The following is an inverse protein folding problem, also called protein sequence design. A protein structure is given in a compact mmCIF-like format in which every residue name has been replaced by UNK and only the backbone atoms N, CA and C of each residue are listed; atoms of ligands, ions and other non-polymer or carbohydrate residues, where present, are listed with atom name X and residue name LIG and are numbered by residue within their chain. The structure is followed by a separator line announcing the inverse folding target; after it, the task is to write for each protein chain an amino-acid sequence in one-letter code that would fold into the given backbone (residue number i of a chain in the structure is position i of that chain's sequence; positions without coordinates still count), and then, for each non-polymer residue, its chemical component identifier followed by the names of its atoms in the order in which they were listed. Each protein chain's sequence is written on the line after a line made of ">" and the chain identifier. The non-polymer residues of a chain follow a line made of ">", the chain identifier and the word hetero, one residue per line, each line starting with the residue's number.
data_IF_288997823491
#
_entry.id   IF_288997823491
#
_cell.length_a   1.000
_cell.length_b   1.000
_cell.length_c   1.000
_cell.angle_alpha   90.00
_cell.angle_beta   90.00
_cell.angle_gamma   90.00
#
_symmetry.space_group_name_H-M   'P 1'
#
loop_
_entity.id
_entity.type
_entity.pdbx_description
1 polymer ?
#
# COMPACT_ATOMS: atom_id res chain seq x y z
N UNK A 1 -43.09 -0.32 43.38
CA UNK A 1 -42.59 0.96 42.52
C UNK A 1 -41.77 1.87 43.20
N UNK A 2 -40.83 1.96 42.76
CA UNK A 2 -39.64 2.96 43.08
C UNK A 2 -39.59 4.05 41.80
N UNK A 3 -39.48 4.90 42.69
CA UNK A 3 -39.44 6.68 41.47
C UNK A 3 -37.57 6.83 41.43
N UNK A 4 -37.07 6.75 40.46
CA UNK A 4 -35.87 7.27 40.94
C UNK A 4 -35.35 8.81 40.38
N UNK A 5 -35.31 9.61 41.04
CA UNK A 5 -35.29 10.93 40.92
C UNK A 5 -33.70 11.29 40.02
N UNK A 6 -33.54 12.04 38.75
CA UNK A 6 -32.36 11.96 38.08
C UNK A 6 -32.11 13.67 38.11
N UNK A 7 -31.36 13.93 39.36
CA UNK A 7 -30.59 15.21 39.29
C UNK A 7 -29.28 15.06 38.14
N UNK A 8 -29.75 16.25 37.69
CA UNK A 8 -28.95 16.84 36.49
C UNK A 8 -27.61 17.88 36.95
N UNK A 9 -26.49 17.35 36.69
CA UNK A 9 -25.23 18.32 36.92
C UNK A 9 -25.56 19.80 35.70
N UNK A 10 -25.60 21.16 36.41
CA UNK A 10 -25.78 22.00 35.69
C UNK A 10 -23.95 22.62 35.25
N UNK A 11 -23.32 22.14 34.74
CA UNK A 11 -22.31 22.65 33.82
C UNK A 11 -22.15 24.15 33.85
N UNK A 12 -21.64 24.60 34.55
CA UNK A 12 -21.18 26.41 34.26
C UNK A 12 -20.08 26.42 33.52
N UNK A 13 -20.42 26.72 32.37
CA UNK A 13 -19.54 27.00 31.23
C UNK A 13 -18.44 28.33 31.84
N UNK A 14 -17.26 28.20 32.29
CA UNK A 14 -16.61 29.44 32.78
C UNK A 14 -15.65 30.28 31.38
N UNK A 15 -16.08 31.68 31.60
CA UNK A 15 -15.74 32.18 30.52
C UNK A 15 -14.21 32.27 29.96
N UNK A 16 -14.13 32.15 28.89
CA UNK A 16 -12.77 31.35 28.37
C UNK A 16 -11.85 32.72 28.15
N UNK A 17 -10.72 32.50 29.27
CA UNK A 17 -10.17 34.16 29.49
C UNK A 17 -9.40 34.30 27.92
N UNK A 18 -9.28 35.07 27.51
CA UNK A 18 -8.30 35.79 25.93
C UNK A 18 -7.06 35.49 26.21
N UNK A 19 -6.40 34.60 24.97
CA UNK A 19 -4.95 34.22 25.19
C UNK A 19 -5.00 32.71 25.74
N UNK A 20 -5.67 31.75 26.18
CA UNK A 20 -6.01 30.78 26.39
C UNK A 20 -5.74 30.13 24.99
N UNK A 21 -4.60 28.98 24.77
CA UNK A 21 -4.83 27.97 23.13
C UNK A 21 -5.97 27.75 23.43
N UNK A 22 -6.99 27.38 22.26
CA UNK A 22 -8.19 26.18 22.64
C UNK A 22 -7.40 24.71 22.63
N UNK A 23 -8.21 24.25 22.58
CA UNK A 23 -8.58 22.53 22.48
C UNK A 23 -7.98 22.35 21.11
N UNK A 24 -9.02 22.99 20.18
CA UNK A 24 -9.08 23.05 18.82
C UNK A 24 -7.54 23.79 18.45
N UNK A 25 -6.95 24.66 18.64
CA UNK A 25 -5.78 25.38 18.27
C UNK A 25 -4.65 24.39 18.67
N UNK A 26 -4.37 23.29 19.48
CA UNK A 26 -3.73 22.90 20.04
C UNK A 26 -3.75 21.23 18.60
N UNK A 27 -5.11 21.08 18.59
CA UNK A 27 -5.29 20.18 17.66
C UNK A 27 -4.70 20.51 15.82
N UNK A 28 -4.85 21.60 15.84
CA UNK A 28 -4.80 22.33 14.64
C UNK A 28 -3.04 22.10 14.38
N UNK A 29 -2.25 22.62 15.58
CA UNK A 29 -1.13 22.78 15.53
C UNK A 29 -0.20 21.61 15.88
N UNK A 30 -1.20 20.19 15.84
CA UNK A 30 -0.72 18.88 15.98
C UNK A 30 -0.79 18.18 14.70
N UNK A 31 -1.67 19.11 14.05
CA UNK A 31 -1.89 18.52 12.52
C UNK A 31 -1.29 18.84 11.38
N UNK A 32 -0.53 20.05 11.50
CA UNK A 32 0.18 21.04 11.00
C UNK A 32 2.09 20.31 11.49
N UNK A 33 2.21 20.32 12.27
CA UNK A 33 3.97 19.92 12.54
C UNK A 33 3.88 18.43 12.24
N UNK A 34 3.31 17.36 11.58
CA UNK A 34 3.46 16.27 11.29
C UNK A 34 3.00 15.78 9.95
N UNK A 35 2.66 16.59 9.21
CA UNK A 35 2.73 16.23 7.66
C UNK A 35 4.68 15.88 7.53
N UNK A 36 4.93 15.19 8.19
CA UNK A 36 6.41 14.18 7.93
C UNK A 36 5.81 14.52 6.36
N UNK A 37 6.94 14.71 5.69
CA UNK A 37 6.94 14.62 4.23
C UNK A 37 6.45 12.92 3.90
N UNK A 38 6.15 12.16 2.78
CA UNK A 38 5.81 10.95 3.18
C UNK A 38 6.39 10.94 1.62
N UNK A 39 8.03 11.09 1.89
CA UNK A 39 9.12 11.28 0.86
C UNK A 39 8.92 9.36 0.73
N UNK A 40 8.58 9.11 -0.69
CA UNK A 40 8.32 7.95 -1.27
C UNK A 40 9.49 8.00 -2.56
N UNK A 41 10.93 7.71 -2.51
CA UNK A 41 11.60 8.05 -3.34
C UNK A 41 12.19 7.61 -4.34
N UNK A 42 11.59 6.35 -4.37
CA UNK A 42 11.64 4.77 -6.08
C UNK A 42 10.46 5.16 -6.09
N UNK A 43 9.34 5.71 -5.58
CA UNK A 43 7.55 5.50 -6.10
C UNK A 43 7.08 4.15 -6.29
N UNK A 44 7.32 2.96 -5.25
CA UNK A 44 6.82 1.48 -5.10
C UNK A 44 6.09 2.08 -4.55
N UNK A 45 5.22 2.87 -3.82
CA UNK A 45 4.07 2.99 -2.90
C UNK A 45 3.95 2.22 -1.51
N UNK A 46 5.44 2.61 -1.06
CA UNK A 46 5.90 2.40 0.45
C UNK A 46 6.95 3.91 0.76
N UNK A 47 6.49 4.33 1.42
CA UNK A 47 6.88 5.69 2.01
C UNK A 47 8.31 5.23 2.56
N UNK A 48 9.68 5.72 1.92
CA UNK A 48 10.86 5.39 2.74
C UNK A 48 11.17 5.11 4.84
N UNK A 49 10.48 6.01 5.07
CA UNK A 49 10.42 6.16 6.33
C UNK A 49 9.48 5.16 7.57
N UNK A 50 8.13 3.93 6.24
CA UNK A 50 7.92 2.81 6.54
C UNK A 50 8.88 2.03 6.04
N UNK A 51 9.25 1.75 5.22
CA UNK A 51 10.25 0.61 4.66
C UNK A 51 11.50 0.17 5.65
N UNK A 52 12.14 1.49 6.51
CA UNK A 52 12.74 1.06 7.18
C UNK A 52 12.50 0.43 8.20
N UNK A 53 11.19 0.26 8.87
CA UNK A 53 10.55 -0.17 9.83
C UNK A 53 9.45 -1.49 9.62
N UNK A 54 10.15 -2.28 7.98
CA UNK A 54 9.61 -3.61 7.71
C UNK A 54 10.47 -4.20 8.28
N UNK A 55 10.10 -5.63 8.43
CA UNK A 55 10.90 -6.73 8.50
C UNK A 55 10.87 -8.21 7.33
N UNK A 56 11.48 -8.35 6.94
CA UNK A 56 13.04 -8.16 6.70
C UNK A 56 12.76 -5.86 5.87
N UNK A 57 14.11 -5.59 6.49
CA UNK A 57 13.51 -3.84 5.67
C UNK A 57 13.91 -3.85 4.12
N UNK A 58 12.91 -2.96 3.48
CA UNK A 58 13.28 -2.54 2.39
C UNK A 58 14.47 -2.03 2.22
N UNK A 59 14.90 -1.30 1.04
CA UNK A 59 15.62 0.01 0.73
C UNK A 59 15.12 0.95 -0.13
N UNK A 60 15.06 2.01 0.37
CA UNK A 60 14.39 3.12 0.24
C UNK A 60 14.22 3.87 -1.02
N UNK A 61 15.36 3.30 -2.13
CA UNK A 61 15.77 3.41 -3.11
C UNK A 61 15.58 1.94 -4.43
N UNK A 62 15.41 1.32 -3.58
CA UNK A 62 14.83 0.04 -5.01
C UNK A 62 13.61 0.21 -4.91
N UNK A 63 13.07 0.47 -6.24
CA UNK A 63 11.72 0.49 -7.00
C UNK A 63 10.92 -0.98 -6.62
N UNK A 64 11.61 -2.04 -6.61
CA UNK A 64 11.03 -3.12 -6.89
C UNK A 64 10.52 -3.88 -5.48
N UNK A 65 10.86 -3.07 -4.30
CA UNK A 65 11.18 -4.19 -2.98
C UNK A 65 10.21 -4.59 -2.53
N UNK A 66 9.20 -3.83 -2.61
CA UNK A 66 7.74 -3.94 -2.16
C UNK A 66 6.75 -4.09 -3.50
N UNK A 67 6.42 -5.29 -3.04
CA UNK A 67 5.32 -5.94 -3.92
C UNK A 67 4.24 -6.20 -3.73
N UNK A 68 3.06 -5.09 -3.88
CA UNK A 68 1.74 -4.41 -3.90
C UNK A 68 1.56 -4.21 -5.27
N UNK A 69 0.42 -4.91 -6.13
CA UNK A 69 0.44 -4.91 -7.31
C UNK A 69 -1.31 -4.72 -7.27
N UNK A 70 -1.65 -4.10 -8.54
CA UNK A 70 -3.28 -3.90 -8.90
C UNK A 70 -3.62 -5.44 -8.71
N UNK A 71 -4.89 -5.29 -7.79
CA UNK A 71 -5.88 -6.46 -7.24
C UNK A 71 -7.33 -6.50 -7.45
N UNK A 72 -7.81 -7.24 -8.18
CA UNK A 72 -7.28 -8.52 -8.76
C UNK A 72 -6.40 -7.76 -10.22
N UNK A 73 -6.39 -9.24 -10.97
CA UNK A 73 -5.26 -8.97 -12.04
C UNK A 73 -5.96 -8.25 -12.80
N UNK A 74 -4.99 -7.60 -14.08
CA UNK A 74 -5.88 -6.37 -14.29
C UNK A 74 -6.40 -7.39 -15.90
N UNK A 75 -5.81 -8.12 -16.03
CA UNK A 75 -6.79 -9.24 -17.65
C UNK A 75 -7.76 -9.98 -16.68
N UNK A 76 -8.32 -10.07 -15.25
CA UNK A 76 -9.52 -10.65 -14.97
C UNK A 76 -9.98 -9.93 -14.11
N UNK A 77 -9.83 -8.49 -14.14
CA UNK A 77 -10.71 -7.62 -13.45
C UNK A 77 -11.95 -6.79 -14.23
N UNK A 78 -12.95 -6.60 -13.60
CA UNK A 78 -14.42 -6.51 -14.73
C UNK A 78 -14.28 -5.35 -15.14
N UNK A 79 -13.14 -4.27 -14.42
CA UNK A 79 -12.75 -2.90 -14.67
C UNK A 79 -11.47 -2.32 -13.99
N UNK A 80 -10.06 -2.81 -15.08
CA UNK A 80 -9.29 -2.85 -15.10
C UNK A 80 -8.62 -0.97 -14.51
N UNK A 81 -9.84 -0.15 -14.95
CA UNK A 81 -9.32 1.29 -15.13
C UNK A 81 -9.31 1.87 -13.34
N UNK A 82 -10.06 0.99 -12.27
CA UNK A 82 -10.35 1.34 -10.58
C UNK A 82 -9.53 0.21 -9.96
N UNK A 83 -8.55 -0.62 -10.43
CA UNK A 83 -7.95 -1.30 -9.94
C UNK A 83 -6.41 -0.78 -9.79
N UNK A 84 -5.95 -0.59 -8.30
CA UNK A 84 -4.76 0.11 -7.95
C UNK A 84 -3.84 -0.56 -6.87
N UNK A 85 -3.11 -0.34 -6.60
CA UNK A 85 -2.39 -0.79 -5.62
C UNK A 85 -2.88 -0.56 -4.15
N UNK A 86 -3.01 -0.84 -3.13
CA UNK A 86 -3.30 -0.39 -1.75
C UNK A 86 -2.18 -0.47 -0.76
N UNK A 87 -0.94 -0.06 -0.87
CA UNK A 87 0.62 -0.38 -0.16
C UNK A 87 0.20 -1.53 0.87
N UNK A 88 -0.61 -2.53 0.39
CA UNK A 88 -0.49 -3.27 1.27
C UNK A 88 -0.23 -4.92 0.45
N UNK A 89 0.69 -5.85 0.91
CA UNK A 89 1.09 -6.91 0.53
C UNK A 89 0.03 -7.98 0.53
N UNK A 90 -0.97 -8.21 0.33
CA UNK A 90 -1.83 -9.38 0.83
C UNK A 90 -2.02 -10.36 -0.14
N UNK A 91 -2.61 -11.93 0.42
CA UNK A 91 -2.70 -12.70 -0.55
C UNK A 91 -3.27 -12.50 -2.07
N UNK A 92 -4.11 -11.28 -2.37
CA UNK A 92 -4.54 -11.12 -3.59
C UNK A 92 -3.93 -10.87 -4.33
N UNK A 93 -2.37 -10.14 -4.09
CA UNK A 93 -1.29 -10.02 -4.83
C UNK A 93 -0.41 -10.59 -4.57
N UNK A 94 -0.12 -12.10 -4.52
CA UNK A 94 0.27 -13.41 -4.88
C UNK A 94 -0.62 -13.74 -5.97
N UNK A 95 -2.00 -13.64 -5.44
CA UNK A 95 -2.79 -14.52 -6.70
C UNK A 95 -2.92 -13.58 -8.39
N UNK A 96 -2.94 -12.33 -8.16
CA UNK A 96 -2.97 -11.95 -8.81
C UNK A 96 -1.50 -11.81 -10.25
N UNK A 97 -0.41 -12.00 -9.93
CA UNK A 97 0.99 -12.27 -10.36
C UNK A 97 1.13 -13.58 -10.84
N UNK A 98 0.31 -14.77 -10.02
CA UNK A 98 -0.19 -16.32 -9.94
C UNK A 98 -1.18 -16.56 -11.52
N UNK A 99 -1.87 -15.81 -11.51
CA UNK A 99 -2.78 -15.18 -12.97
C UNK A 99 -2.17 -14.70 -13.89
N UNK A 100 -1.23 -14.23 -13.85
CA UNK A 100 -0.18 -13.47 -14.76
C UNK A 100 0.76 -14.80 -15.35
N UNK A 101 1.40 -14.99 -14.31
CA UNK A 101 2.12 -16.66 -14.35
C UNK A 101 1.30 -17.57 -15.37
N UNK A 102 0.13 -17.58 -15.14
CA UNK A 102 -0.67 -18.68 -15.70
C UNK A 102 -1.31 -18.88 -16.92
N UNK A 103 -1.20 -17.47 -17.34
CA UNK A 103 -1.18 -16.77 -19.06
C UNK A 103 -0.26 -17.29 -19.57
N UNK A 104 0.81 -17.24 -19.05
CA UNK A 104 2.29 -17.26 -19.35
C UNK A 104 2.79 -15.83 -20.24
N UNK A 105 2.53 -14.88 -19.02
CA UNK A 105 2.79 -13.59 -19.60
C UNK A 105 4.37 -13.24 -19.58
N UNK A 106 4.76 -12.63 -20.25
CA UNK A 106 6.51 -12.32 -21.11
C UNK A 106 6.16 -11.47 -22.07
N UNK A 107 7.48 -10.94 -21.74
CA UNK A 107 7.96 -9.60 -23.17
C UNK A 107 7.36 -9.77 -24.27
N UNK A 108 6.94 -9.45 -25.14
CA UNK A 108 6.14 -9.77 -26.19
C UNK A 108 4.64 -10.75 -26.52
N UNK A 109 4.36 -11.37 -25.57
CA UNK A 109 3.05 -11.75 -25.35
C UNK A 109 1.94 -10.61 -24.80
N UNK A 110 0.84 -10.56 -25.89
CA UNK A 110 -0.24 -9.72 -25.37
C UNK A 110 -0.37 -9.38 -23.85
N UNK A 111 -0.72 -10.49 -22.86
CA UNK A 111 -0.83 -10.59 -21.55
C UNK A 111 0.43 -9.20 -20.60
N UNK A 112 1.25 -9.55 -21.41
CA UNK A 112 2.70 -8.59 -20.77
C UNK A 112 2.28 -6.95 -21.23
N UNK A 113 2.06 -7.28 -22.42
CA UNK A 113 2.50 -5.74 -23.44
C UNK A 113 1.40 -5.12 -23.25
N UNK A 114 0.05 -5.08 -22.88
CA UNK A 114 -1.62 -4.49 -22.29
C UNK A 114 -0.83 -3.28 -21.39
N UNK A 115 -1.47 -1.94 -21.67
CA UNK A 115 -2.09 -1.22 -20.57
C UNK A 115 -3.58 -0.93 -20.35
N UNK A 116 -3.93 -2.30 -19.50
CA UNK A 116 -5.37 -2.13 -19.23
C UNK A 116 -5.92 -0.90 -18.41
N UNK A 117 -5.08 -0.93 -17.16
CA UNK A 117 -5.56 0.40 -16.47
C UNK A 117 -5.80 1.84 -17.23
N UNK A 118 -4.84 2.15 -18.19
CA UNK A 118 -4.40 3.04 -18.73
C UNK A 118 -3.62 4.07 -17.58
N UNK A 119 -2.62 3.73 -17.28
CA UNK A 119 -1.51 4.45 -16.45
C UNK A 119 -0.04 4.65 -17.05
N UNK A 120 -0.25 4.15 -18.81
CA UNK A 120 1.19 4.33 -19.56
C UNK A 120 2.64 3.12 -18.74
N UNK A 121 2.19 2.10 -18.08
CA UNK A 121 2.83 0.61 -17.47
C UNK A 121 2.08 -0.26 -18.20
N UNK A 122 2.95 -1.01 -18.84
CA UNK A 122 2.75 -2.37 -19.24
C UNK A 122 2.18 -2.97 -18.00
N UNK A 123 1.19 -3.53 -18.09
CA UNK A 123 0.56 -4.46 -17.23
C UNK A 123 1.38 -6.01 -16.75
N UNK A 124 1.99 -6.44 -17.76
CA UNK A 124 3.70 -7.19 -17.31
C UNK A 124 4.66 -6.95 -16.41
N UNK A 125 5.06 -5.55 -16.50
CA UNK A 125 5.69 -4.44 -15.73
C UNK A 125 5.43 -4.77 -14.59
N UNK A 126 3.85 -4.97 -14.34
CA UNK A 126 3.40 -3.92 -13.07
C UNK A 126 3.34 -5.30 -12.33
N UNK A 127 3.62 -6.26 -12.56
CA UNK A 127 3.19 -7.73 -11.46
C UNK A 127 4.66 -8.52 -11.97
N UNK A 128 5.50 -8.57 -12.82
CA UNK A 128 7.32 -8.83 -13.02
C UNK A 128 7.83 -8.40 -12.01
N UNK A 129 8.79 -9.13 -11.14
CA UNK A 129 9.99 -8.90 -10.23
C UNK A 129 10.41 -10.12 -10.66
N UNK A 130 11.60 -10.22 -10.27
CA UNK A 130 13.14 -11.28 -9.44
C UNK A 130 13.09 -11.39 -8.32
N UNK A 131 13.42 -12.82 -7.76
CA UNK A 131 14.20 -12.75 -6.89
C UNK A 131 15.33 -12.79 -6.73
N UNK A 132 15.12 -11.77 -5.66
CA UNK A 132 16.74 -11.41 -5.54
C UNK A 132 17.49 -11.79 -3.69
N UNK A 133 16.44 -12.50 -2.80
CA UNK A 133 17.17 -13.49 -2.26
C UNK A 133 15.19 -13.47 -1.12
N UNK A 134 15.78 -14.39 0.01
CA UNK A 134 14.38 -14.40 0.80
C UNK A 134 13.56 -13.09 1.26
N UNK A 135 12.15 -12.99 0.62
CA UNK A 135 11.21 -12.05 0.24
C UNK A 135 11.89 -10.57 -0.14
N UNK A 136 12.79 -10.91 -1.09
CA UNK A 136 13.89 -9.55 -1.35
C UNK A 136 12.84 -9.80 -2.98
N UNK A 137 12.71 -8.64 -3.57
CA UNK A 137 12.34 -8.41 -5.22
C UNK A 137 13.63 -7.93 -5.72
N UNK A 138 13.85 -8.00 -7.32
CA UNK A 138 14.68 -7.09 -7.65
C UNK A 138 14.06 -7.09 -9.40
N UNK A 139 14.77 -6.34 -9.67
CA UNK A 139 13.74 -5.66 -11.20
C UNK A 139 13.34 -6.88 -11.97
N UNK A 140 12.31 -6.39 -12.83
CA UNK A 140 11.63 -7.24 -13.62
C UNK A 140 12.40 -7.96 -14.87
N UNK A 141 12.79 -9.44 -14.88
CA UNK A 141 13.39 -9.85 -15.72
C UNK A 141 12.91 -10.22 -17.22
N UNK A 142 11.50 -9.74 -17.17
CA UNK A 142 10.49 -10.36 -18.80
C UNK A 142 9.53 -11.16 -18.62
N UNK A 143 9.72 -12.21 -17.81
CA UNK A 143 8.80 -13.09 -17.70
C UNK A 143 8.14 -13.29 -16.30
N UNK A 144 6.32 -12.96 -16.20
CA UNK A 144 6.08 -13.65 -14.89
C UNK A 144 6.23 -14.97 -14.65
N UNK A 145 6.72 -15.50 -13.32
CA UNK A 145 6.45 -16.85 -12.85
C UNK A 145 6.45 -16.80 -11.74
N UNK A 146 6.12 -18.42 -11.54
CA UNK A 146 5.32 -18.92 -10.20
C UNK A 146 6.24 -17.84 -8.91
N UNK A 147 7.70 -18.01 -9.08
CA UNK A 147 8.44 -17.50 -8.08
C UNK A 147 8.01 -16.00 -7.66
N UNK A 148 7.20 -15.07 -8.78
CA UNK A 148 6.95 -13.74 -8.34
C UNK A 148 5.71 -14.10 -7.29
N UNK A 149 5.17 -15.13 -7.63
CA UNK A 149 4.04 -15.18 -6.96
C UNK A 149 4.14 -15.61 -5.41
N UNK A 150 5.28 -16.45 -5.27
CA UNK A 150 5.53 -16.88 -4.16
C UNK A 150 6.62 -15.77 -3.83
N UNK A 151 7.41 -14.84 -4.06
CA UNK A 151 7.70 -13.28 -3.21
C UNK A 151 6.71 -12.84 -2.60
N UNK A 152 5.60 -12.57 -3.27
CA UNK A 152 4.60 -11.54 -3.03
C UNK A 152 3.92 -12.64 -1.86
N UNK A 153 3.76 -13.80 -1.52
CA UNK A 153 3.43 -14.48 -0.67
C UNK A 153 4.43 -14.44 0.56
N UNK A 154 5.45 -14.61 0.13
CA UNK A 154 6.26 -14.33 1.13
C UNK A 154 6.64 -12.99 1.97
N UNK A 155 6.54 -11.98 1.16
CA UNK A 155 6.39 -10.58 1.80
C UNK A 155 5.10 -10.23 2.50
N UNK A 156 3.81 -11.00 1.85
CA UNK A 156 2.63 -11.20 2.90
C UNK A 156 3.50 -11.70 4.24
N UNK A 157 3.56 -13.04 4.23
CA UNK A 157 4.14 -13.67 5.59
C UNK A 157 4.58 -12.87 6.39
N UNK A 158 5.20 -11.38 5.55
CA UNK A 158 6.00 -11.14 6.85
C UNK A 158 5.00 -9.36 7.27
N UNK A 159 3.68 -9.46 6.93
CA UNK A 159 2.97 -8.47 6.65
C UNK A 159 3.34 -7.09 6.52
N UNK A 160 4.05 -6.93 5.45
CA UNK A 160 4.20 -5.74 4.57
C UNK A 160 2.91 -4.56 4.29
N UNK A 161 3.08 -3.89 4.78
CA UNK A 161 1.98 -2.37 4.78
C UNK A 161 2.60 -1.58 4.93
N UNK A 162 2.03 -0.02 4.43
CA UNK A 162 2.25 1.02 3.81
C UNK A 162 1.46 1.85 3.82
#
# INVERSE_FOLDING_TARGET
>A
MFLLSLNSPSYRADPVLPGALTREDLRAGMDAQYAKSITDTDADGCPDVKESLLAPNTDPSDPWDFYSVPTPALFAAPNPLNVFKDATVSPGDAQAVFAYFTVGAQTGTPEYEQDRNANGIKDGLEYDRSVAGPAKSGAPDGVITASDAQLAFAQFKFAYHC
#
